data_IF_897006396612
#
_entry.id   IF_897006396612
#
_cell.length_a   1.000
_cell.length_b   1.000
_cell.length_c   1.000
_cell.angle_alpha   90.00
_cell.angle_beta   90.00
_cell.angle_gamma   90.00
#
_symmetry.space_group_name_H-M   'P 1'
#
loop_
_entity.id
_entity.type
_entity.pdbx_description
1 polymer ?
#
# COMPACT_ATOMS: atom_id res chain seq x y z
N UNK A 1 17.31 16.89 33.65
CA UNK A 1 17.80 15.68 33.02
C UNK A 1 16.29 15.16 32.07
N UNK A 2 16.85 14.54 30.81
CA UNK A 2 15.83 14.48 30.18
C UNK A 2 14.83 13.81 30.30
N UNK A 3 14.40 12.73 31.58
CA UNK A 3 13.37 12.58 31.83
C UNK A 3 12.72 13.41 32.77
N UNK A 4 13.27 14.65 33.48
CA UNK A 4 12.44 15.67 34.30
C UNK A 4 11.34 16.19 33.49
N UNK A 5 12.43 16.85 32.03
CA UNK A 5 11.47 17.07 30.94
C UNK A 5 10.09 16.78 30.51
N UNK A 6 10.24 15.67 30.26
CA UNK A 6 9.53 14.17 29.41
C UNK A 6 8.19 14.01 31.04
N UNK A 7 8.57 14.12 31.88
CA UNK A 7 7.11 14.19 33.19
C UNK A 7 7.03 15.25 33.16
N UNK A 8 7.69 16.85 32.65
CA UNK A 8 6.44 17.96 32.62
C UNK A 8 6.08 18.23 31.53
N UNK A 9 6.08 17.60 30.16
CA UNK A 9 5.54 17.55 29.20
C UNK A 9 4.18 16.50 28.94
N UNK A 10 4.46 16.00 30.30
CA UNK A 10 3.26 14.75 30.43
C UNK A 10 1.92 15.51 31.11
N UNK A 11 2.66 16.26 32.18
CA UNK A 11 1.55 17.20 33.04
C UNK A 11 1.17 18.33 32.00
N UNK A 12 1.71 18.70 31.10
CA UNK A 12 1.63 19.76 30.54
C UNK A 12 0.62 18.85 29.40
N UNK A 13 0.79 18.32 29.14
CA UNK A 13 -0.63 17.21 28.22
C UNK A 13 -2.04 16.95 29.14
N UNK A 14 -1.59 16.76 30.55
CA UNK A 14 -3.00 16.88 31.59
C UNK A 14 -3.49 18.11 31.66
N UNK A 15 -2.88 19.01 31.51
CA UNK A 15 -3.25 20.43 31.62
C UNK A 15 -3.92 21.17 30.41
N UNK A 16 -4.19 20.39 29.46
CA UNK A 16 -3.83 20.50 28.04
C UNK A 16 -3.25 21.62 27.04
N UNK A 17 -1.85 21.42 28.08
CA UNK A 17 -0.57 22.80 27.18
C UNK A 17 -0.03 22.08 26.58
N UNK A 18 -0.39 21.82 25.04
CA UNK A 18 -0.24 21.19 24.27
C UNK A 18 1.49 21.47 23.24
N UNK A 19 1.30 22.94 23.23
CA UNK A 19 2.33 23.56 22.94
C UNK A 19 3.59 23.41 23.58
N UNK A 20 3.42 23.61 25.22
CA UNK A 20 4.52 23.28 25.85
C UNK A 20 4.60 21.90 26.04
N UNK A 21 3.88 20.98 25.80
CA UNK A 21 4.30 19.83 25.66
C UNK A 21 5.44 19.52 24.77
N UNK A 22 4.90 20.46 23.55
CA UNK A 22 5.89 20.06 22.15
C UNK A 22 6.89 20.38 22.92
N UNK A 23 7.60 21.79 23.11
CA UNK A 23 8.41 22.20 23.83
C UNK A 23 9.79 21.18 24.40
N UNK A 24 8.70 20.82 25.96
CA UNK A 24 9.28 19.98 26.81
C UNK A 24 10.24 18.79 26.09
N UNK A 25 8.94 18.02 25.27
CA UNK A 25 9.55 16.81 24.45
C UNK A 25 10.75 17.07 23.47
N UNK A 26 10.38 18.44 22.95
CA UNK A 26 11.72 18.74 21.82
C UNK A 26 13.15 18.67 22.24
N UNK A 27 13.19 19.20 23.57
CA UNK A 27 14.20 19.50 24.46
C UNK A 27 14.39 18.17 25.27
N UNK A 28 13.09 17.39 25.71
CA UNK A 28 14.03 15.95 25.91
C UNK A 28 14.23 15.33 24.88
N UNK A 29 14.51 15.28 23.64
CA UNK A 29 15.18 14.47 22.75
C UNK A 29 16.08 14.70 22.29
N UNK A 30 16.52 16.30 22.77
CA UNK A 30 17.64 16.91 22.20
C UNK A 30 19.05 16.45 23.48
N UNK A 31 18.33 16.20 24.63
CA UNK A 31 19.06 15.59 25.61
C UNK A 31 19.43 14.28 25.53
N UNK A 32 18.05 13.86 25.41
CA UNK A 32 18.42 12.05 24.70
C UNK A 32 17.92 11.51 23.62
N UNK A 33 17.96 11.84 22.28
CA UNK A 33 17.51 10.99 21.25
C UNK A 33 17.51 9.53 20.79
N UNK A 34 17.89 8.86 21.73
CA UNK A 34 17.91 7.30 22.19
C UNK A 34 16.86 7.01 22.72
N UNK A 35 16.30 7.50 22.92
CA UNK A 35 14.79 7.38 23.77
C UNK A 35 13.35 7.43 23.04
N UNK A 36 12.92 6.11 22.60
CA UNK A 36 12.07 6.14 21.77
C UNK A 36 10.65 6.61 22.09
N UNK A 37 10.36 6.42 23.31
CA UNK A 37 9.12 6.73 24.37
C UNK A 37 8.60 8.36 24.10
N UNK A 38 9.60 8.95 24.32
CA UNK A 38 9.98 10.88 23.66
C UNK A 38 9.34 10.66 22.24
N UNK A 39 9.59 10.31 21.57
CA UNK A 39 9.03 10.38 20.24
C UNK A 39 7.69 10.02 20.29
N UNK A 40 7.08 8.41 20.57
CA UNK A 40 5.65 8.06 20.82
C UNK A 40 5.09 9.06 21.58
N UNK A 41 5.43 9.82 22.43
CA UNK A 41 4.76 11.06 23.39
C UNK A 41 4.56 12.24 23.07
N UNK A 42 5.67 12.09 22.05
CA UNK A 42 5.47 13.68 21.59
C UNK A 42 4.93 14.01 20.05
N UNK A 43 4.22 12.64 19.50
CA UNK A 43 3.49 12.19 18.90
C UNK A 43 2.17 12.01 18.89
N UNK A 44 2.15 12.08 20.36
CA UNK A 44 0.39 12.07 20.99
C UNK A 44 -0.08 13.48 20.86
N UNK A 45 1.03 14.66 21.39
CA UNK A 45 1.00 15.77 21.33
C UNK A 45 0.30 16.36 19.95
N UNK A 46 1.25 16.11 18.88
CA UNK A 46 1.25 16.40 17.78
C UNK A 46 -0.15 15.68 17.21
N UNK A 47 -0.67 15.04 17.58
CA UNK A 47 -2.29 14.11 16.79
C UNK A 47 -3.29 15.36 18.19
N UNK A 48 -3.14 15.47 18.89
CA UNK A 48 -4.17 16.36 19.79
C UNK A 48 -4.04 17.72 19.30
N UNK A 49 -3.09 17.89 18.57
CA UNK A 49 -3.16 19.79 17.94
C UNK A 49 -3.49 19.55 16.46
N UNK A 50 -3.74 18.36 15.98
CA UNK A 50 -4.24 18.09 14.38
C UNK A 50 -2.37 18.08 13.38
N UNK A 51 -1.18 17.53 14.21
CA UNK A 51 -0.38 17.83 13.09
C UNK A 51 -0.13 16.38 13.07
N UNK A 52 -1.16 15.98 12.09
CA UNK A 52 -0.94 14.79 11.85
C UNK A 52 0.44 13.89 11.10
N UNK A 53 1.18 14.61 10.00
CA UNK A 53 2.41 14.48 9.36
C UNK A 53 3.46 14.35 10.61
N UNK A 54 3.84 15.02 10.94
CA UNK A 54 4.83 15.12 12.19
C UNK A 54 4.45 14.24 13.28
N UNK A 55 3.00 13.75 13.75
CA UNK A 55 2.65 12.37 14.59
C UNK A 55 3.10 11.16 13.86
N UNK A 56 3.23 11.29 12.38
CA UNK A 56 3.61 9.87 11.91
C UNK A 56 5.27 9.70 11.96
N UNK A 57 5.69 10.99 11.45
CA UNK A 57 7.30 10.81 11.14
C UNK A 57 8.11 10.92 13.17
N UNK A 58 7.17 11.26 14.18
CA UNK A 58 7.71 11.03 15.22
C UNK A 58 7.33 9.83 15.93
N UNK A 59 6.46 9.42 15.37
CA UNK A 59 5.70 7.48 15.43
C UNK A 59 7.10 6.68 15.26
N UNK A 60 7.21 6.70 13.89
CA UNK A 60 8.07 6.11 12.59
C UNK A 60 9.16 6.02 13.91
N UNK A 61 9.76 7.26 14.20
CA UNK A 61 11.18 7.12 14.59
C UNK A 61 11.38 6.71 16.08
N UNK A 62 10.34 6.54 16.77
CA UNK A 62 9.65 5.38 17.75
C UNK A 62 9.89 4.02 17.89
N UNK A 63 9.35 4.17 16.24
CA UNK A 63 9.85 2.52 16.03
C UNK A 63 11.03 2.38 15.53
N UNK A 64 11.65 2.82 14.95
CA UNK A 64 12.91 2.61 14.22
C UNK A 64 13.67 2.87 15.49
N UNK A 65 13.78 3.23 16.66
CA UNK A 65 14.48 3.38 17.69
C UNK A 65 13.97 2.04 18.57
N UNK A 66 13.28 1.68 18.89
CA UNK A 66 12.28 0.78 19.63
C UNK A 66 11.22 -0.06 19.09
N UNK A 67 11.39 -1.47 18.18
CA UNK A 67 10.08 -1.80 18.03
C UNK A 67 8.98 -2.86 18.57
N UNK A 68 9.32 -2.54 19.74
CA UNK A 68 8.59 -3.09 20.97
C UNK A 68 7.90 -2.41 21.61
N UNK A 69 7.94 -0.68 21.37
CA UNK A 69 6.82 0.18 22.03
C UNK A 69 5.55 -0.01 21.12
N UNK A 70 4.26 -0.25 21.92
CA UNK A 70 3.04 -0.54 21.43
C UNK A 70 2.13 1.03 20.94
N UNK A 71 2.64 1.89 21.99
CA UNK A 71 2.17 2.76 22.00
C UNK A 71 2.38 3.91 20.80
N UNK A 72 3.06 3.13 20.39
CA UNK A 72 4.07 3.92 18.71
C UNK A 72 3.79 3.53 17.95
N UNK A 73 3.21 2.21 17.81
CA UNK A 73 2.29 2.03 16.77
C UNK A 73 0.58 2.74 16.47
N UNK A 74 0.42 2.90 17.96
CA UNK A 74 -1.27 3.51 18.14
C UNK A 74 -0.94 4.66 17.56
N UNK A 75 -0.04 5.70 18.04
CA UNK A 75 -0.13 7.02 17.58
C UNK A 75 0.12 7.01 16.13
N UNK A 76 1.09 5.91 15.46
CA UNK A 76 1.15 5.92 14.18
C UNK A 76 -0.44 5.74 13.49
N UNK A 77 -1.00 4.71 13.74
CA UNK A 77 -2.17 4.33 13.22
C UNK A 77 -3.56 5.46 13.40
N UNK A 78 -3.54 6.00 14.96
CA UNK A 78 -4.63 6.98 14.65
C UNK A 78 -3.86 8.13 13.39
N UNK A 79 -2.89 8.82 13.98
CA UNK A 79 -1.95 10.02 12.91
C UNK A 79 -2.33 9.51 11.25
N UNK A 80 -2.14 8.26 11.01
CA UNK A 80 -2.78 7.66 9.24
C UNK A 80 -4.39 7.54 9.17
N UNK A 81 -5.45 7.68 10.16
CA UNK A 81 -6.74 7.36 9.67
C UNK A 81 -6.64 8.74 9.69
N UNK A 82 -6.47 9.61 10.55
CA UNK A 82 -6.59 11.05 10.09
C UNK A 82 -5.81 11.93 9.02
N UNK A 83 -5.39 11.16 8.36
CA UNK A 83 -4.50 11.56 7.53
C UNK A 83 -5.57 10.43 6.05
N UNK A 84 -6.31 10.12 6.46
CA UNK A 84 -7.42 9.03 5.30
C UNK A 84 -6.16 7.61 5.15
N UNK A 85 -5.49 7.29 5.47
CA UNK A 85 -4.66 6.48 5.17
C UNK A 85 -4.63 5.19 5.43
N UNK A 86 -5.99 4.62 5.79
CA UNK A 86 -6.33 3.60 6.22
C UNK A 86 -6.07 2.04 6.10
N UNK A 87 -5.39 2.05 5.02
CA UNK A 87 -4.13 0.50 4.46
C UNK A 87 -2.92 1.11 5.44
N UNK A 88 -2.60 1.80 5.67
CA UNK A 88 -1.17 2.44 6.36
C UNK A 88 -1.44 1.87 8.14
N UNK A 89 -2.52 2.78 8.46
CA UNK A 89 -3.33 2.72 9.62
C UNK A 89 -3.45 1.32 10.27
N UNK A 90 -4.62 0.53 9.72
CA UNK A 90 -4.72 -0.87 9.78
C UNK A 90 -3.35 -1.58 10.35
N UNK A 91 -2.41 -1.67 9.29
CA UNK A 91 -1.42 -2.29 9.25
C UNK A 91 -0.39 -1.98 10.59
N UNK A 92 -0.46 -1.05 10.89
CA UNK A 92 0.46 0.07 11.99
C UNK A 92 -0.04 -0.66 13.33
N UNK A 93 -1.91 -0.67 13.26
CA UNK A 93 -2.73 -0.99 14.69
C UNK A 93 -2.33 -2.70 15.21
N UNK A 94 -2.23 -3.37 13.84
CA UNK A 94 -1.93 -5.08 13.76
C UNK A 94 -1.14 -5.21 14.58
N UNK A 95 0.12 -4.58 14.28
CA UNK A 95 1.46 -4.98 14.64
C UNK A 95 1.29 -4.73 16.00
N UNK A 96 0.91 -3.24 16.58
CA UNK A 96 1.05 -2.66 17.87
C UNK A 96 -0.39 -3.80 18.46
N UNK A 97 -1.39 -4.34 18.28
CA UNK A 97 -2.56 -5.40 18.57
C UNK A 97 -1.38 -6.83 19.10
N UNK A 98 -0.58 -6.97 18.39
CA UNK A 98 0.32 -7.92 18.70
C UNK A 98 1.12 -8.02 20.07
N UNK A 99 1.55 -7.12 20.19
CA UNK A 99 2.40 -6.41 21.28
C UNK A 99 2.01 -6.27 22.22
N UNK A 100 0.83 -6.02 22.37
CA UNK A 100 -0.25 -5.18 23.40
C UNK A 100 -1.81 -5.74 23.15
N UNK A 101 -1.91 -6.96 23.80
CA UNK A 101 -3.06 -8.25 23.23
C UNK A 101 -3.70 -7.85 24.26
N UNK A 102 -3.69 -6.85 25.17
CA UNK A 102 -5.14 -6.27 26.22
C UNK A 102 -6.10 -5.19 26.19
N UNK A 103 -5.25 -4.29 25.03
CA UNK A 103 -5.35 -3.20 24.59
C UNK A 103 -6.85 -2.78 23.57
N UNK A 104 -7.81 -2.50 23.99
CA UNK A 104 -8.70 -2.84 23.21
C UNK A 104 -9.04 -1.51 22.18
N UNK A 105 -8.22 -0.89 22.25
CA UNK A 105 -7.83 0.80 21.79
C UNK A 105 -7.30 0.05 20.03
N UNK A 106 -6.89 -0.85 19.98
CA UNK A 106 -6.51 -1.54 19.07
C UNK A 106 -7.32 -2.27 17.69
N UNK A 107 -7.87 -3.27 18.78
CA UNK A 107 -8.92 -4.06 17.91
C UNK A 107 -10.32 -2.75 17.75
N UNK A 108 -10.28 -1.80 17.83
CA UNK A 108 -11.94 -1.00 17.91
C UNK A 108 -11.09 -0.02 16.50
N UNK A 109 -9.78 0.49 16.40
CA UNK A 109 -9.25 1.02 15.92
C UNK A 109 -9.27 0.02 14.07
N UNK A 110 -8.63 -1.21 14.49
CA UNK A 110 -8.99 -1.93 13.32
C UNK A 110 -10.00 -1.69 12.71
N UNK A 111 -10.99 -1.94 12.93
CA UNK A 111 -12.38 -2.32 13.27
C UNK A 111 -12.87 -0.91 12.35
N UNK A 112 -12.77 -0.18 12.17
CA UNK A 112 -12.74 1.34 12.07
C UNK A 112 -12.17 1.61 10.64
N UNK A 113 -10.78 0.89 10.24
CA UNK A 113 -10.42 1.12 9.37
C UNK A 113 -11.10 0.49 8.26
N UNK A 114 -10.98 -0.78 8.55
CA UNK A 114 -12.12 -1.68 7.72
C UNK A 114 -13.20 -1.40 7.58
N UNK A 115 -14.08 -0.80 7.95
CA UNK A 115 -15.17 0.35 7.83
C UNK A 115 -15.28 1.34 6.56
N UNK A 116 -13.72 2.20 6.77
CA UNK A 116 -13.60 2.97 5.89
C UNK A 116 -12.85 2.51 4.62
N UNK A 117 -11.96 1.51 4.76
CA UNK A 117 -11.70 0.45 3.58
C UNK A 117 -12.92 0.32 2.54
N UNK A 118 -13.93 -0.37 2.86
CA UNK A 118 -14.84 -0.83 2.72
C UNK A 118 -15.58 0.53 2.24
N UNK A 119 -15.82 1.36 2.48
CA UNK A 119 -16.38 2.11 2.17
C UNK A 119 -15.83 3.13 0.78
N UNK A 120 -14.33 3.52 0.82
CA UNK A 120 -13.48 4.01 -0.41
C UNK A 120 -14.05 3.02 -1.32
N UNK A 121 -13.89 1.44 -0.93
CA UNK A 121 -13.92 0.23 -2.28
C UNK A 121 -15.58 0.56 -3.14
N UNK A 122 -16.82 0.88 -1.71
CA UNK A 122 -18.03 1.02 -2.70
C UNK A 122 -17.98 2.41 -3.46
N UNK A 123 -17.97 3.83 -2.67
CA UNK A 123 -17.45 4.68 -3.29
C UNK A 123 -16.76 4.58 -5.24
N UNK A 124 -15.78 4.21 -5.10
CA UNK A 124 -15.05 3.68 -6.26
C UNK A 124 -15.69 2.43 -7.06
N UNK A 125 -16.21 1.53 -6.74
CA UNK A 125 -17.34 0.57 -7.35
C UNK A 125 -18.27 1.48 -8.13
N UNK A 126 -19.29 2.38 -7.50
CA UNK A 126 -20.83 3.19 -7.89
C UNK A 126 -19.61 3.83 -8.96
N UNK A 127 -18.56 4.78 -9.02
CA UNK A 127 -18.07 5.47 -9.86
C UNK A 127 -17.74 4.53 -11.19
N UNK A 128 -17.56 3.60 -11.00
CA UNK A 128 -17.30 2.44 -12.27
C UNK A 128 -18.01 1.97 -12.86
N UNK A 129 -19.58 1.91 -12.30
CA UNK A 129 -20.93 1.52 -12.56
C UNK A 129 -21.47 2.23 -13.68
N UNK A 130 -21.23 1.16 -15.21
CA UNK A 130 -21.82 1.44 -15.99
C UNK A 130 -23.07 2.20 -16.11
N UNK A 131 -24.05 3.16 -16.33
CA UNK A 131 -25.43 3.56 -16.06
C UNK A 131 -26.37 2.77 -17.24
N UNK A 132 -26.73 2.12 -16.52
CA UNK A 132 -27.29 0.86 -17.74
C UNK A 132 -28.64 1.32 -17.51
N UNK A 133 -29.26 2.65 -17.74
CA UNK A 133 -31.04 3.21 -17.86
C UNK A 133 -31.49 1.96 -18.69
N UNK A 134 -32.96 1.68 -18.24
CA UNK A 134 -33.58 0.98 -19.37
C UNK A 134 -34.39 1.78 -20.06
N UNK A 135 -34.75 1.69 -21.52
CA UNK A 135 -35.01 2.57 -22.31
C UNK A 135 -36.85 2.30 -22.73
N UNK A 136 -37.66 3.23 -21.99
CA UNK A 136 -39.00 3.24 -22.84
C UNK A 136 -39.24 4.85 -22.84
N UNK A 137 -39.88 5.53 -23.71
CA UNK A 137 -39.98 6.98 -24.76
C UNK A 137 -41.43 6.90 -23.99
N UNK A 138 -42.22 8.18 -24.69
CA UNK A 138 -42.06 9.46 -24.12
C UNK A 138 -43.03 9.62 -23.36
N UNK A 139 -43.53 11.28 -22.91
CA UNK A 139 -44.47 12.46 -23.00
C UNK A 139 -44.16 13.41 -22.17
N UNK A 140 -43.91 14.86 -22.57
CA UNK A 140 -44.62 15.91 -22.35
C UNK A 140 -44.28 16.78 -20.98
N UNK A 141 -43.33 17.65 -21.84
CA UNK A 141 -43.67 19.31 -21.20
C UNK A 141 -42.49 19.87 -19.56
N UNK A 142 -42.47 20.80 -20.08
CA UNK A 142 -41.72 21.41 -18.96
C UNK A 142 -40.00 21.95 -18.99
N UNK A 143 -39.77 23.19 -19.47
CA UNK A 143 -38.78 23.92 -19.62
C UNK A 143 -38.39 24.33 -18.75
N UNK A 144 -36.85 24.33 -18.47
CA UNK A 144 -35.66 24.93 -17.82
C UNK A 144 -34.21 24.69 -17.66
N UNK A 145 -33.15 25.64 -18.13
CA UNK A 145 -32.23 25.90 -18.98
C UNK A 145 -30.88 25.21 -17.77
N UNK A 146 -29.85 24.00 -18.81
CA UNK A 146 -28.89 24.42 -19.01
C UNK A 146 -27.76 24.61 -18.13
N UNK A 147 -27.18 23.38 -17.71
CA UNK A 147 -25.68 23.53 -17.83
C UNK A 147 -24.90 22.18 -18.42
N UNK A 148 -24.30 22.37 -19.33
CA UNK A 148 -23.36 21.26 -20.01
C UNK A 148 -22.29 20.58 -19.41
N UNK A 149 -22.12 19.98 -18.92
CA UNK A 149 -21.48 19.07 -18.55
C UNK A 149 -21.22 17.68 -19.41
N UNK A 150 -20.11 18.33 -20.42
CA UNK A 150 -20.23 16.97 -21.47
C UNK A 150 -19.71 15.22 -20.70
N UNK A 151 -20.37 14.64 -20.96
CA UNK A 151 -20.25 12.84 -20.76
C UNK A 151 -19.03 12.18 -21.62
N UNK A 152 -17.61 12.59 -20.54
CA UNK A 152 -16.65 11.53 -21.15
C UNK A 152 -16.19 10.70 -20.27
N UNK A 153 -15.69 9.56 -20.60
CA UNK A 153 -15.02 8.41 -20.17
C UNK A 153 -13.64 8.94 -20.10
N UNK A 154 -13.21 8.07 -18.46
CA UNK A 154 -12.29 9.06 -17.93
C UNK A 154 -11.03 9.19 -19.65
N UNK A 155 -10.41 9.66 -19.73
CA UNK A 155 -9.51 10.47 -20.91
C UNK A 155 -7.75 9.63 -20.73
N UNK A 156 -8.08 9.16 -19.12
CA UNK A 156 -6.46 8.76 -18.79
C UNK A 156 -6.78 7.14 -18.26
N UNK A 157 -6.64 6.12 -18.76
CA UNK A 157 -6.30 4.97 -17.98
C UNK A 157 -5.41 4.00 -18.57
N UNK A 158 -5.34 3.12 -17.26
CA UNK A 158 -3.75 2.73 -17.31
C UNK A 158 -3.34 0.72 -16.92
N UNK A 159 -2.98 0.21 -17.21
CA UNK A 159 -3.09 -1.32 -17.38
C UNK A 159 -1.22 -1.32 -17.17
N UNK A 160 -0.47 -2.85 -16.30
CA UNK A 160 0.39 -2.83 -16.24
C UNK A 160 0.31 -4.50 -16.27
N UNK A 161 1.15 -5.26 -16.80
CA UNK A 161 1.70 -6.63 -16.72
C UNK A 161 3.36 -6.54 -16.76
N UNK A 162 3.42 -7.99 -15.92
CA UNK A 162 4.71 -8.16 -16.01
C UNK A 162 5.47 -9.69 -16.17
N UNK A 163 7.01 -10.01 -16.47
CA UNK A 163 7.47 -11.25 -16.57
C UNK A 163 8.55 -10.98 -15.56
N UNK A 164 9.58 -12.38 -15.20
CA UNK A 164 9.98 -12.22 -13.88
C UNK A 164 11.09 -10.91 -14.07
N UNK A 165 11.56 -10.49 -14.71
CA UNK A 165 12.80 -9.50 -14.88
C UNK A 165 12.10 -8.19 -15.15
N UNK A 166 11.03 -7.91 -15.68
CA UNK A 166 10.44 -6.94 -16.10
C UNK A 166 9.02 -6.18 -16.13
N UNK A 167 8.46 -5.41 -15.62
CA UNK A 167 7.11 -4.84 -15.55
C UNK A 167 6.87 -3.68 -16.78
N UNK A 168 5.67 -3.78 -17.67
CA UNK A 168 5.24 -3.09 -18.50
C UNK A 168 3.92 -2.57 -18.55
N UNK A 169 4.49 -1.01 -18.02
CA UNK A 169 2.33 0.19 -17.61
C UNK A 169 2.37 0.51 -18.93
N UNK A 170 1.27 0.36 -19.52
CA UNK A 170 0.61 1.34 -20.54
C UNK A 170 -0.05 2.13 -19.83
N UNK A 171 -0.43 3.72 -20.31
CA UNK A 171 -1.42 4.47 -20.08
C UNK A 171 -1.61 4.73 -20.57
N UNK A 172 -3.19 4.71 -21.41
CA UNK A 172 -3.88 5.04 -22.69
C UNK A 172 -4.48 6.05 -22.67
N UNK A 173 -4.21 6.84 -23.58
CA UNK A 173 -4.37 8.03 -23.68
C UNK A 173 -4.13 9.00 -24.66
N UNK A 174 -5.42 9.38 -25.53
CA UNK A 174 -5.43 10.02 -26.51
C UNK A 174 -4.43 10.96 -27.22
N UNK A 175 -3.84 10.76 -28.53
CA UNK A 175 -3.55 12.51 -28.86
C UNK A 175 -2.42 13.31 -28.30
N UNK A 176 -1.61 12.47 -27.43
CA UNK A 176 -0.57 13.51 -27.02
C UNK A 176 0.89 13.61 -27.49
N UNK A 177 1.28 14.57 -27.56
CA UNK A 177 2.60 14.86 -28.35
C UNK A 177 3.70 14.63 -27.42
N UNK A 178 4.45 13.64 -27.95
CA UNK A 178 6.20 13.08 -27.28
C UNK A 178 6.86 14.15 -26.29
N UNK A 179 6.34 15.40 -26.73
CA UNK A 179 6.85 16.77 -25.96
C UNK A 179 6.44 17.05 -25.09
N UNK A 180 5.01 16.51 -24.55
CA UNK A 180 4.42 16.71 -23.39
C UNK A 180 4.72 16.01 -22.24
N UNK A 181 5.56 14.92 -22.46
CA UNK A 181 5.41 13.77 -21.67
C UNK A 181 6.74 13.43 -21.12
N UNK A 182 6.52 13.76 -19.78
CA UNK A 182 7.99 13.51 -19.08
C UNK A 182 7.75 12.29 -18.25
N UNK A 183 8.68 11.42 -17.85
CA UNK A 183 9.29 9.88 -17.30
C UNK A 183 9.79 10.10 -16.85
N UNK A 184 9.83 9.75 -15.17
CA UNK A 184 11.10 9.69 -14.61
C UNK A 184 11.06 8.48 -13.29
N UNK A 185 12.43 8.08 -13.55
CA UNK A 185 12.29 6.56 -13.30
C UNK A 185 13.63 6.77 -11.62
N UNK A 186 12.23 6.72 -10.69
CA UNK A 186 13.16 6.54 -9.61
C UNK A 186 13.68 5.06 -8.88
N UNK A 187 14.15 4.86 -7.64
CA UNK A 187 14.69 3.58 -7.87
C UNK A 187 13.46 2.85 -7.46
N UNK A 188 12.54 3.13 -6.52
CA UNK A 188 11.58 2.65 -6.02
C UNK A 188 10.09 3.59 -6.48
N UNK A 189 10.34 4.76 -7.31
CA UNK A 189 9.29 5.47 -7.76
C UNK A 189 8.60 5.84 -9.19
N UNK A 190 7.74 5.53 -9.74
CA UNK A 190 7.93 6.19 -11.24
C UNK A 190 7.21 7.38 -10.89
N UNK A 191 7.33 8.37 -12.01
CA UNK A 191 6.99 9.64 -11.83
C UNK A 191 6.35 10.15 -13.66
N UNK A 192 5.53 10.04 -13.78
CA UNK A 192 4.49 10.25 -15.24
C UNK A 192 3.87 11.41 -15.26
N UNK A 193 4.38 12.93 -16.17
CA UNK A 193 3.58 13.87 -15.92
C UNK A 193 2.95 14.13 -17.49
N UNK A 194 2.36 14.59 -17.55
CA UNK A 194 1.42 15.07 -19.04
C UNK A 194 1.12 16.13 -18.73
N UNK A 195 1.61 17.44 -19.75
CA UNK A 195 1.73 18.52 -19.79
C UNK A 195 0.97 18.98 -20.79
N UNK A 196 -0.35 19.50 -20.35
CA UNK A 196 -1.76 19.85 -21.64
C UNK A 196 -3.09 20.14 -21.14
N UNK A 197 -3.79 20.16 -22.15
CA UNK A 197 -4.77 20.92 -22.05
C UNK A 197 -5.84 20.31 -20.26
N UNK A 198 -5.30 19.41 -20.30
CA UNK A 198 -5.64 18.34 -18.79
C UNK A 198 -4.58 18.00 -18.61
N UNK A 199 -4.02 18.40 -17.08
CA UNK A 199 -2.21 17.65 -16.50
C UNK A 199 -2.95 16.46 -16.21
N UNK A 200 -1.69 15.44 -16.15
CA UNK A 200 -2.39 14.34 -15.79
C UNK A 200 -0.80 13.97 -14.83
N UNK A 201 -0.93 13.63 -13.58
CA UNK A 201 0.07 13.31 -12.98
C UNK A 201 -0.32 11.82 -11.83
N UNK A 202 0.92 10.93 -12.36
CA UNK A 202 0.68 9.68 -11.63
C UNK A 202 2.10 9.49 -11.71
N UNK A 203 1.90 9.08 -9.67
CA UNK A 203 3.11 8.89 -9.14
C UNK A 203 3.27 7.59 -8.26
N UNK A 204 3.37 6.12 -8.77
CA UNK A 204 3.07 5.30 -7.51
C UNK A 204 5.10 4.65 -6.94
N UNK A 205 4.44 4.48 -5.83
CA UNK A 205 5.57 4.23 -5.19
C UNK A 205 5.77 2.41 -6.01
N UNK A 206 6.42 2.10 -6.68
CA UNK A 206 6.61 0.95 -6.89
C UNK A 206 7.21 -0.18 -5.93
N UNK A 207 6.27 -1.42 -6.60
CA UNK A 207 6.42 -2.86 -5.47
C UNK A 207 7.97 -3.15 -4.65
N UNK A 208 8.43 -3.21 -5.92
CA UNK A 208 10.10 -3.36 -5.59
C UNK A 208 11.06 -2.16 -6.19
N UNK A 209 11.93 -2.43 -6.31
CA UNK A 209 13.58 -1.73 -6.56
C UNK A 209 13.56 -2.08 -8.16
N UNK A 210 13.88 -0.90 -8.72
CA UNK A 210 14.13 -0.95 -10.48
C UNK A 210 15.01 -0.52 -10.49
N UNK A 211 15.86 -0.63 -12.14
CA UNK A 211 16.77 0.18 -12.32
C UNK A 211 16.83 0.76 -13.50
N UNK A 212 17.17 2.12 -12.56
CA UNK A 212 16.47 3.60 -13.53
C UNK A 212 17.04 3.27 -15.03
N UNK A 213 18.32 3.39 -14.96
CA UNK A 213 19.50 3.20 -16.57
C UNK A 213 18.76 2.04 -17.23
N UNK A 214 18.06 1.35 -16.93
CA UNK A 214 17.70 -0.07 -18.12
C UNK A 214 16.54 0.34 -18.13
N UNK A 215 15.54 1.08 -18.06
CA UNK A 215 14.40 1.23 -17.77
C UNK A 215 13.85 2.37 -19.25
N UNK A 216 12.98 1.97 -19.66
CA UNK A 216 12.93 3.10 -21.16
C UNK A 216 11.16 3.22 -21.41
N UNK A 217 10.67 4.68 -21.93
CA UNK A 217 9.60 4.64 -22.07
C UNK A 217 9.29 5.01 -23.87
N UNK A 218 8.10 4.96 -24.40
CA UNK A 218 7.40 5.27 -25.76
C UNK A 218 6.45 5.70 -25.69
N UNK A 219 6.31 7.07 -26.02
CA UNK A 219 4.80 7.89 -26.15
C UNK A 219 4.30 7.27 -28.19
N UNK A 220 3.33 6.97 -28.07
CA UNK A 220 2.44 7.07 -29.06
C UNK A 220 0.82 7.77 -29.08
N UNK A 221 0.61 7.77 -29.92
CA UNK A 221 -0.73 8.54 -30.81
C UNK A 221 -1.87 7.77 -29.72
N UNK A 222 -2.00 6.77 -29.05
CA UNK A 222 -3.32 6.49 -28.25
C UNK A 222 -2.42 5.48 -27.03
N UNK A 223 -1.38 5.89 -26.46
CA UNK A 223 -0.79 5.32 -25.18
C UNK A 223 0.85 5.65 -24.89
N UNK A 224 0.97 5.34 -23.93
CA UNK A 224 2.26 5.10 -23.31
C UNK A 224 2.73 4.12 -22.43
N UNK A 225 3.95 3.35 -23.35
CA UNK A 225 4.27 1.89 -23.44
C UNK A 225 5.55 2.40 -22.01
N UNK A 226 5.34 2.37 -20.90
CA UNK A 226 6.36 2.62 -19.90
C UNK A 226 7.04 0.80 -19.58
N UNK A 227 8.17 0.71 -19.55
CA UNK A 227 9.08 -0.27 -19.45
C UNK A 227 10.13 -0.21 -18.41
N UNK A 228 10.05 -0.90 -17.17
CA UNK A 228 10.55 -1.29 -16.06
C UNK A 228 11.46 -2.30 -15.60
N UNK A 229 12.75 -1.86 -15.48
CA UNK A 229 13.14 -3.42 -15.22
C UNK A 229 13.56 -3.65 -14.06
N UNK A 230 13.25 -4.69 -13.61
CA UNK A 230 13.10 -4.99 -11.71
C UNK A 230 14.78 -5.19 -11.39
N UNK A 231 14.93 -4.71 -9.98
CA UNK A 231 16.39 -4.79 -9.70
C UNK A 231 16.41 -6.86 -9.47
N UNK A 232 15.66 -6.85 -8.92
CA UNK A 232 15.45 -8.62 -8.53
C UNK A 232 14.33 -9.39 -9.17
N UNK A 233 14.38 -10.31 -9.21
CA UNK A 233 13.51 -11.21 -10.33
C UNK A 233 12.23 -11.91 -9.30
N UNK A 234 11.78 -11.20 -9.05
CA UNK A 234 10.65 -11.43 -8.04
C UNK A 234 9.16 -11.18 -9.17
N UNK A 235 7.97 -11.43 -8.13
CA UNK A 235 6.61 -11.71 -9.00
C UNK A 235 6.06 -10.33 -7.81
N UNK A 236 5.70 -9.82 -8.72
CA UNK A 236 4.66 -8.22 -8.16
C UNK A 236 3.27 -8.91 -7.86
N UNK A 237 3.04 -8.65 -6.86
CA UNK A 237 1.31 -8.88 -6.32
C UNK A 237 0.55 -7.97 -6.70
N UNK A 238 1.66 -6.51 -6.86
CA UNK A 238 0.64 -5.45 -7.13
C UNK A 238 2.15 -4.62 -7.80
N UNK A 239 1.47 -3.37 -8.65
CA UNK A 239 2.62 -2.77 -9.26
C UNK A 239 2.83 -1.55 -7.92
N UNK A 240 2.15 -1.46 -7.15
CA UNK A 240 2.25 -0.59 -6.19
C UNK A 240 2.76 -1.13 -4.90
N UNK A 241 3.79 -0.28 -4.59
CA UNK A 241 4.13 -1.03 -2.66
C UNK A 241 2.56 -1.25 -1.56
N UNK A 242 2.32 -2.03 -2.00
CA UNK A 242 1.35 -2.12 -0.72
C UNK A 242 2.25 -3.00 -0.02
N UNK A 243 2.08 -2.29 1.41
CA UNK A 243 3.50 -3.12 2.46
C UNK A 243 3.08 -4.24 2.98
N UNK A 244 1.25 -5.11 2.46
CA UNK A 244 1.54 -6.35 2.63
C UNK A 244 2.82 -7.33 2.59
N UNK A 245 2.67 -7.34 4.20
CA UNK A 245 4.43 -8.11 4.35
C UNK A 245 3.19 -9.78 4.92
N UNK A 246 3.27 -10.43 3.60
CA UNK A 246 3.57 -12.02 3.34
C UNK A 246 4.81 -12.96 3.33
N UNK A 247 5.40 -13.07 4.06
CA UNK A 247 6.53 -13.58 3.83
C UNK A 247 6.95 -15.18 3.07
N UNK A 248 7.32 -15.62 1.81
CA UNK A 248 7.72 -16.65 1.82
C UNK A 248 9.50 -16.72 2.12
N UNK A 249 10.31 -16.92 3.09
CA UNK A 249 11.82 -17.79 3.30
C UNK A 249 11.24 -18.69 2.53
N UNK A 250 11.56 -19.06 1.11
CA UNK A 250 12.86 -19.73 0.93
C UNK A 250 13.80 -19.19 -0.12
N UNK A 251 15.13 -19.05 0.21
CA UNK A 251 16.45 -18.84 0.08
C UNK A 251 17.09 -20.03 -0.01
N UNK A 252 17.22 -20.45 -1.25
CA UNK A 252 18.27 -21.60 -1.16
C UNK A 252 19.63 -21.45 -1.49
N UNK A 253 20.55 -21.63 -0.60
CA UNK A 253 21.86 -21.32 -0.94
C UNK A 253 22.68 -22.20 -0.64
N UNK A 254 23.56 -23.13 -1.17
CA UNK A 254 23.93 -24.33 -0.67
C UNK A 254 25.23 -24.10 0.22
N UNK A 255 25.42 -25.06 1.27
CA UNK A 255 25.94 -24.99 2.21
C UNK A 255 26.95 -26.35 1.99
N UNK A 256 27.72 -26.95 1.74
CA UNK A 256 28.89 -27.85 1.71
C UNK A 256 29.43 -28.34 3.12
N UNK A 257 29.22 -29.33 3.75
CA UNK A 257 30.16 -29.98 4.14
C UNK A 257 29.53 -30.70 5.64
N UNK A 258 28.78 -31.81 5.22
CA UNK A 258 28.88 -33.20 6.15
C UNK A 258 28.64 -33.31 7.35
N UNK A 259 27.38 -34.02 7.29
CA UNK A 259 27.32 -35.35 8.44
C UNK A 259 25.69 -36.26 7.70
N UNK A 260 25.80 -37.55 7.78
CA UNK A 260 24.82 -37.98 7.37
C UNK A 260 23.95 -38.94 7.98
N UNK A 261 22.88 -39.24 8.24
CA UNK A 261 21.53 -40.04 8.84
C UNK A 261 21.24 -40.44 8.06
N UNK A 262 21.39 -41.98 8.23
CA UNK A 262 21.13 -43.07 7.37
C UNK A 262 19.53 -43.05 7.53
N UNK A 263 18.75 -43.31 6.42
CA UNK A 263 17.41 -44.03 5.82
C UNK A 263 17.29 -44.97 6.45
N UNK A 264 16.14 -45.24 6.74
CA UNK A 264 15.14 -46.67 6.83
C UNK A 264 14.39 -46.86 5.59
N UNK A 265 14.26 -47.99 4.99
CA UNK A 265 13.96 -48.37 3.60
C UNK A 265 12.45 -48.96 3.73
N UNK A 266 11.98 -48.72 2.49
CA UNK A 266 10.72 -49.53 1.60
C UNK A 266 9.33 -49.64 2.68
N UNK A 267 8.34 -49.69 1.67
CA UNK A 267 7.85 -49.57 0.69
C UNK A 267 6.51 -49.44 0.97
N UNK A 268 5.32 -48.80 -0.26
CA UNK A 268 3.97 -49.19 -0.56
C UNK A 268 3.80 -48.43 -1.53
N UNK A 269 3.36 -48.77 -2.80
CA UNK A 269 2.85 -48.69 -4.02
C UNK A 269 2.32 -47.49 -4.72
N UNK A 270 3.19 -47.80 -6.15
CA UNK A 270 3.36 -46.82 -7.30
C UNK A 270 1.32 -47.04 -7.54
N UNK A 271 0.59 -46.24 -7.82
CA UNK A 271 -0.31 -46.34 -8.34
C UNK A 271 -0.61 -46.23 -10.00
N UNK A 272 -0.80 -47.29 -10.61
CA UNK A 272 -0.40 -46.72 -12.05
C UNK A 272 -2.05 -46.07 -12.86
N UNK A 273 -2.06 -44.84 -13.27
CA UNK A 273 -2.95 -44.61 -13.49
C UNK A 273 -3.52 -44.82 -14.99
N UNK A 274 -2.60 -45.64 -15.98
CA UNK A 274 -2.66 -45.62 -17.52
C UNK A 274 -3.56 -46.81 -17.41
N UNK A 275 -3.83 -47.75 -16.16
CA UNK A 275 -4.92 -48.84 -16.14
C UNK A 275 -5.80 -48.76 -15.99
N UNK A 276 -6.43 -47.28 -15.16
CA UNK A 276 -7.92 -46.88 -15.42
C UNK A 276 -8.32 -45.81 -16.35
N UNK A 277 -7.34 -45.71 -16.90
CA UNK A 277 -7.36 -44.81 -18.38
C UNK A 277 -8.04 -45.78 -19.41
N UNK A 278 -7.23 -46.78 -19.43
CA UNK A 278 -8.05 -48.09 -20.31
C UNK A 278 -8.97 -48.77 -19.96
N UNK A 279 -9.53 -49.02 -19.13
CA UNK A 279 -10.71 -49.31 -18.21
C UNK A 279 -12.24 -48.23 -18.57
N UNK A 280 -12.05 -47.31 -18.25
CA UNK A 280 -12.96 -46.11 -18.47
C UNK A 280 -13.20 -46.17 -20.18
N UNK A 281 -12.07 -46.10 -20.85
CA UNK A 281 -12.51 -46.31 -22.67
C UNK A 281 -13.05 -47.20 -22.92
N UNK A 282 -13.32 -48.27 -22.13
CA UNK A 282 -13.57 -49.64 -22.32
C UNK A 282 -15.05 -49.61 -22.14
N UNK A 283 -15.86 -49.10 -20.72
CA UNK A 283 -16.68 -48.83 -20.64
C UNK A 283 -17.91 -47.56 -21.68
N UNK A 284 -16.91 -47.26 -21.75
CA UNK A 284 -17.70 -45.89 -22.65
C UNK A 284 -18.04 -46.38 -24.21
N UNK A 285 -17.01 -48.13 -24.89
CA UNK A 285 -17.77 -48.31 -25.95
C UNK A 285 -18.53 -49.39 -25.88
N UNK A 286 -19.09 -49.39 -24.62
CA UNK A 286 -20.34 -50.37 -24.73
C UNK A 286 -21.56 -49.78 -24.30
N UNK A 287 -22.20 -48.40 -24.81
CA UNK A 287 -23.23 -48.06 -24.61
C UNK A 287 -23.43 -47.64 -26.09
#
# INVERSE_FOLDING_TARGET
>A
MASELAEKAKEAIIDDDLKLALDLYSRAIELDSTNGDYFADRAQANIKLNNFTEAVADANKAIELASSIPKAYLRKGVACMKLEEYHTAKRALEIGASLAQDDSRFTNLIKECDLRIAEDCYDQRKSLAPNVQPTATPASVGSCQKETISSGKPKYSHEYYQKPEEVILTIFAKGIPAENVTVDFGEQILSVNVSGEDTYHFQPRLFGKVLPDRSKYQVLSTKIEIRFVKAEVINWTSLEYCKEITVPQKINVPSVGSQRPSHPSSKSRAKDWDKLEAEVKKEVLML
#
